data_IF_977844878818
#
_entry.id   IF_977844878818
#
_cell.length_a   1.000
_cell.length_b   1.000
_cell.length_c   1.000
_cell.angle_alpha   90.00
_cell.angle_beta   90.00
_cell.angle_gamma   90.00
#
_symmetry.space_group_name_H-M   'P 1'
#
loop_
_entity.id
_entity.type
_entity.pdbx_description
1 polymer ?
#
# COMPACT_ATOMS: atom_id res chain seq x y z
N UNK A 1 17.86 -9.51 -11.35
CA UNK A 1 16.95 -9.43 -10.07
C UNK A 1 17.37 -8.50 -9.18
N UNK A 2 16.21 -7.24 -8.95
CA UNK A 2 16.83 -5.93 -8.31
C UNK A 2 15.66 -5.97 -7.37
N UNK A 3 16.65 -6.17 -6.32
CA UNK A 3 15.82 -6.36 -4.48
C UNK A 3 15.42 -4.78 -4.12
N UNK A 4 14.64 -4.47 -3.64
CA UNK A 4 13.82 -2.83 -3.53
C UNK A 4 14.70 -2.43 -2.68
N UNK A 5 15.08 -1.22 -2.86
CA UNK A 5 16.16 -0.37 -1.78
C UNK A 5 15.47 0.43 -1.11
N UNK A 6 15.58 0.80 0.63
CA UNK A 6 15.38 1.55 1.88
C UNK A 6 15.13 3.08 1.32
N UNK A 7 14.44 3.65 1.44
CA UNK A 7 14.15 4.81 1.32
C UNK A 7 15.21 5.80 2.02
N UNK A 8 16.23 6.20 1.95
CA UNK A 8 17.14 7.45 1.89
C UNK A 8 16.15 8.77 2.20
N UNK A 9 15.94 8.94 2.84
CA UNK A 9 14.89 10.36 3.33
C UNK A 9 16.09 11.14 3.35
N UNK A 10 15.98 12.05 2.41
CA UNK A 10 16.53 13.61 2.58
C UNK A 10 15.66 14.74 2.64
N UNK A 11 15.78 15.34 3.70
CA UNK A 11 14.76 16.68 3.57
C UNK A 11 13.94 17.18 2.93
N UNK A 12 12.98 16.12 2.39
CA UNK A 12 12.11 16.91 1.12
C UNK A 12 11.64 18.57 2.08
N UNK A 13 11.49 19.27 0.81
CA UNK A 13 10.82 20.41 1.07
C UNK A 13 9.29 20.05 0.94
N UNK A 14 9.03 20.54 2.77
CA UNK A 14 7.74 20.95 2.95
C UNK A 14 6.82 21.10 1.87
N UNK A 15 5.83 20.64 2.07
CA UNK A 15 4.79 21.10 0.90
C UNK A 15 3.36 21.55 2.10
N UNK A 16 3.53 23.00 1.84
CA UNK A 16 2.01 23.28 2.36
C UNK A 16 0.75 23.20 1.85
N UNK A 17 0.38 22.44 2.82
CA UNK A 17 -1.58 22.29 2.34
C UNK A 17 -1.97 23.58 2.13
N UNK A 18 -2.59 24.43 0.74
CA UNK A 18 -2.99 25.51 0.76
C UNK A 18 -4.59 25.65 0.88
N UNK A 19 -4.74 24.75 0.31
CA UNK A 19 -6.51 24.68 0.57
C UNK A 19 -6.86 23.06 0.10
N UNK A 20 -8.16 22.58 1.03
CA UNK A 20 -8.76 21.37 1.27
C UNK A 20 -9.50 21.18 0.01
N UNK A 21 -9.69 20.08 -1.07
CA UNK A 21 -10.46 19.95 -2.03
C UNK A 21 -11.30 19.00 -1.84
N UNK A 22 -12.77 19.70 -1.91
CA UNK A 22 -13.81 18.58 -2.19
C UNK A 22 -14.15 17.44 -2.82
N UNK A 23 -13.83 16.01 -2.75
CA UNK A 23 -14.19 15.39 -3.73
C UNK A 23 -15.69 14.84 -3.80
N UNK A 24 -16.62 15.87 -3.10
CA UNK A 24 -18.25 16.03 -3.38
C UNK A 24 -18.33 17.18 -3.44
N UNK A 25 -20.20 17.48 -3.28
CA UNK A 25 -20.62 18.98 -3.18
C UNK A 25 -19.57 19.53 -2.99
N UNK A 26 -19.22 20.78 -3.15
CA UNK A 26 -18.36 21.83 -2.41
C UNK A 26 -19.45 22.91 -1.53
N UNK A 27 -19.33 22.47 -0.15
CA UNK A 27 -20.27 22.69 0.90
C UNK A 27 -19.28 24.68 1.58
N UNK A 28 -20.04 25.77 1.22
CA UNK A 28 -19.14 26.74 0.90
C UNK A 28 -18.66 27.12 2.66
N UNK A 29 -18.96 26.59 3.81
CA UNK A 29 -18.75 27.02 5.07
C UNK A 29 -17.30 26.12 5.57
N UNK A 30 -16.11 26.12 4.91
CA UNK A 30 -15.22 25.76 5.95
C UNK A 30 -14.01 26.48 5.37
N UNK A 31 -13.21 27.66 6.04
CA UNK A 31 -12.44 28.49 6.22
C UNK A 31 -11.29 27.24 7.46
N UNK A 32 -10.86 26.49 6.93
CA UNK A 32 -10.05 25.21 7.89
C UNK A 32 -8.51 25.29 7.52
N UNK A 33 -7.51 25.82 7.71
CA UNK A 33 -6.42 26.35 7.46
C UNK A 33 -5.43 24.96 7.76
N UNK A 34 -5.50 23.94 7.26
CA UNK A 34 -4.05 23.12 8.08
C UNK A 34 -3.23 23.50 7.95
N UNK A 35 -1.96 23.13 8.94
CA UNK A 35 -0.52 23.28 9.14
C UNK A 35 0.19 22.87 7.46
N UNK A 36 1.52 23.43 7.69
CA UNK A 36 2.49 22.55 6.68
C UNK A 36 2.44 20.85 6.97
N UNK A 37 2.18 20.30 5.66
CA UNK A 37 2.44 18.87 5.94
C UNK A 37 3.44 18.36 5.39
N UNK A 38 4.52 17.58 6.00
CA UNK A 38 5.53 16.92 6.22
C UNK A 38 5.01 15.58 5.32
N UNK A 39 5.03 15.45 3.89
CA UNK A 39 4.36 13.77 3.58
C UNK A 39 5.50 12.53 3.76
N UNK A 40 6.55 13.02 4.07
CA UNK A 40 7.79 12.23 4.56
C UNK A 40 7.11 11.40 5.69
N UNK A 41 6.59 12.73 6.43
CA UNK A 41 6.46 12.32 7.69
C UNK A 41 4.87 11.17 7.81
N UNK A 42 4.27 12.32 7.37
CA UNK A 42 2.83 11.49 7.11
C UNK A 42 2.84 10.15 6.34
N UNK A 43 3.66 9.29 5.41
CA UNK A 43 3.80 8.04 4.53
C UNK A 43 4.66 7.60 5.16
N UNK A 44 5.85 8.05 5.93
CA UNK A 44 6.89 6.93 6.40
C UNK A 44 7.11 7.08 7.66
N UNK A 45 6.54 7.02 8.69
CA UNK A 45 6.18 6.65 9.84
C UNK A 45 7.95 5.92 10.09
N UNK A 46 8.46 5.25 9.91
CA UNK A 46 9.77 3.84 9.91
C UNK A 46 10.17 4.78 8.76
N UNK A 47 11.06 5.17 8.85
CA UNK A 47 12.20 5.51 7.29
C UNK A 47 13.23 4.16 7.12
N UNK A 48 13.78 3.79 8.04
CA UNK A 48 14.52 2.43 7.90
C UNK A 48 14.19 1.09 7.51
N UNK A 49 12.96 1.13 7.57
CA UNK A 49 11.42 -0.05 7.27
C UNK A 49 10.75 -0.04 6.42
N UNK A 50 10.65 1.15 5.81
CA UNK A 50 9.37 1.68 4.85
C UNK A 50 10.42 1.38 3.36
N UNK A 51 9.43 0.74 2.69
CA UNK A 51 10.20 0.79 1.06
C UNK A 51 8.91 1.26 0.23
N UNK A 52 9.10 1.85 -1.25
CA UNK A 52 8.39 1.70 -2.17
C UNK A 52 9.01 0.67 -3.31
N UNK A 53 8.03 0.68 -3.72
CA UNK A 53 7.56 -0.68 -4.95
C UNK A 53 6.55 -0.33 -5.92
N UNK A 54 7.19 -0.35 -6.73
CA UNK A 54 5.63 -0.08 -7.89
C UNK A 54 4.82 -1.31 -8.30
N UNK A 55 3.88 -0.80 -8.53
CA UNK A 55 2.40 -2.06 -8.49
C UNK A 55 2.59 -2.20 -9.99
N UNK A 56 2.19 -3.61 -10.35
CA UNK A 56 2.27 -3.95 -11.89
C UNK A 56 1.02 -5.28 -11.98
N UNK A 57 0.16 -4.60 -12.43
CA UNK A 57 -1.52 -5.63 -12.61
C UNK A 57 -2.64 -5.12 -12.09
N UNK A 58 -3.88 -6.28 -12.00
CA UNK A 58 -5.13 -5.06 -11.63
C UNK A 58 -5.85 -6.10 -10.86
N UNK A 59 -4.82 -6.89 -9.86
CA UNK A 59 -5.68 -7.89 -8.81
C UNK A 59 -6.39 -7.32 -7.57
N UNK A 60 -5.75 -5.69 -7.65
CA UNK A 60 -6.19 -5.40 -6.46
C UNK A 60 -7.02 -3.91 -6.58
N UNK A 61 -7.34 -3.59 -7.79
CA UNK A 61 -7.98 -2.45 -8.18
C UNK A 61 -9.76 -1.65 -7.67
N UNK A 62 -9.97 -3.21 -6.68
CA UNK A 62 -11.17 -2.94 -5.92
C UNK A 62 -10.86 -1.63 -4.60
N UNK A 63 -9.53 -2.46 -4.33
CA UNK A 63 -9.08 -1.76 -2.85
C UNK A 63 -8.08 -0.03 -3.40
N UNK A 64 -8.83 -0.16 -4.61
CA UNK A 64 -8.46 1.49 -5.06
C UNK A 64 -6.67 1.48 -5.14
N UNK A 65 -5.51 0.19 -5.71
CA UNK A 65 -4.70 -0.36 -6.22
C UNK A 65 -4.81 -0.17 -7.75
N UNK A 66 -4.14 0.44 -8.21
CA UNK A 66 -3.76 0.15 -9.96
C UNK A 66 -2.54 0.08 -10.15
N UNK A 67 -2.38 -0.52 -11.45
CA UNK A 67 -1.09 -0.80 -12.25
C UNK A 67 -0.04 0.51 -12.73
N UNK A 68 0.81 0.50 -12.14
CA UNK A 68 1.87 1.58 -12.16
C UNK A 68 1.61 2.92 -11.03
N UNK A 69 0.76 2.15 -10.27
CA UNK A 69 0.94 2.82 -8.73
C UNK A 69 2.15 2.74 -8.09
N UNK A 70 2.38 3.72 -7.03
CA UNK A 70 3.54 3.43 -6.45
C UNK A 70 3.32 3.14 -4.67
N UNK A 71 3.38 2.05 -3.76
CA UNK A 71 2.65 1.20 -2.81
C UNK A 71 3.60 2.07 -1.82
N UNK A 72 3.29 2.35 -0.47
CA UNK A 72 4.44 2.70 0.37
C UNK A 72 4.03 1.50 1.20
N UNK A 73 5.51 0.82 1.55
CA UNK A 73 5.76 -0.52 2.34
C UNK A 73 6.09 -0.64 3.47
N UNK A 74 5.42 -0.93 4.87
CA UNK A 74 6.10 -1.13 6.32
C UNK A 74 6.48 -2.17 6.45
N UNK A 75 7.57 -2.47 6.49
CA UNK A 75 8.27 -3.64 7.18
C UNK A 75 8.04 -3.70 8.44
N UNK A 76 8.17 -2.93 9.26
CA UNK A 76 7.83 -3.16 10.76
C UNK A 76 6.80 -3.01 11.38
N UNK A 77 5.57 -2.97 10.56
CA UNK A 77 4.40 -3.35 11.05
C UNK A 77 4.11 -5.30 10.95
N UNK A 78 3.21 -5.56 11.68
CA UNK A 78 2.91 -6.64 11.94
C UNK A 78 1.60 -6.87 11.29
N UNK A 79 1.66 -7.57 10.34
CA UNK A 79 -0.06 -7.97 9.59
C UNK A 79 -0.92 -8.14 10.02
N UNK A 80 -2.20 -7.59 10.01
CA UNK A 80 -3.13 -8.07 10.51
C UNK A 80 -4.11 -8.38 9.64
N UNK A 81 -5.33 -9.37 10.05
CA UNK A 81 -6.25 -9.83 9.10
C UNK A 81 -7.20 -8.04 8.74
N UNK A 82 -7.28 -8.23 7.28
CA UNK A 82 -7.85 -7.48 6.33
C UNK A 82 -6.89 -6.73 5.87
N UNK A 83 -5.16 -6.47 6.24
CA UNK A 83 -4.63 -5.32 5.54
C UNK A 83 -4.22 -5.93 4.35
N UNK A 84 -4.15 -4.78 3.52
CA UNK A 84 -3.26 -5.47 1.87
C UNK A 84 -1.73 -5.54 2.61
N UNK A 85 -0.99 -6.77 2.34
CA UNK A 85 0.50 -6.98 2.65
C UNK A 85 0.35 -7.29 0.84
N UNK A 86 2.10 -7.17 1.18
CA UNK A 86 3.29 -7.57 0.61
C UNK A 86 3.64 -8.97 0.57
N UNK A 87 3.55 -10.02 0.59
CA UNK A 87 4.08 -11.42 0.38
C UNK A 87 5.10 -11.78 -0.14
N UNK A 88 5.96 -12.77 0.25
CA UNK A 88 6.84 -13.51 -0.18
C UNK A 88 6.07 -14.50 -0.89
N UNK A 89 5.90 -15.57 -1.69
CA UNK A 89 5.08 -16.34 -2.08
C UNK A 89 5.83 -17.10 -3.17
N UNK A 90 6.73 -18.57 -2.85
CA UNK A 90 7.42 -18.95 -3.34
C UNK A 90 8.42 -18.00 -4.57
N UNK A 91 9.05 -17.30 -3.53
CA UNK A 91 10.10 -16.14 -4.26
C UNK A 91 9.31 -15.30 -4.83
N UNK A 92 8.47 -15.08 -5.46
CA UNK A 92 7.62 -14.03 -5.87
C UNK A 92 7.02 -13.01 -4.89
N UNK A 93 7.04 -11.71 -5.24
CA UNK A 93 6.25 -11.04 -4.52
C UNK A 93 5.08 -10.86 -5.10
N UNK A 94 4.14 -10.69 -4.08
CA UNK A 94 3.11 -10.50 -4.37
C UNK A 94 2.07 -9.59 -3.28
N UNK A 95 1.05 -8.72 -4.25
CA UNK A 95 0.54 -7.50 -3.21
C UNK A 95 -1.07 -8.17 -3.30
N UNK A 96 -1.66 -8.66 -2.05
CA UNK A 96 -2.66 -9.09 -1.69
C UNK A 96 -3.60 -8.55 -0.60
N UNK A 97 -4.73 -8.99 -0.41
CA UNK A 97 -5.35 -8.56 1.08
C UNK A 97 -5.05 -9.64 1.86
N UNK A 98 -4.57 -9.87 2.78
CA UNK A 98 -4.68 -10.65 3.92
C UNK A 98 -5.76 -11.39 4.83
N UNK A 99 -6.25 -12.58 4.38
CA UNK A 99 -7.46 -12.90 5.59
C UNK A 99 -7.00 -14.09 6.26
N UNK A 100 -7.40 -13.85 7.32
CA UNK A 100 -6.66 -14.62 8.59
C UNK A 100 -8.38 -15.42 8.98
N UNK A 101 -8.80 -16.84 8.72
CA UNK A 101 -10.33 -17.34 9.17
C UNK A 101 -9.74 -18.71 9.42
N UNK A 102 -10.26 -19.21 10.59
CA UNK A 102 -10.69 -20.49 10.97
C UNK A 102 -8.59 -21.08 11.22
N UNK A 103 -7.77 -20.69 11.82
CA UNK A 103 -6.62 -20.71 11.76
C UNK A 103 -6.08 -20.66 10.38
N UNK A 104 -6.46 -21.18 9.12
CA UNK A 104 -5.91 -20.57 8.43
C UNK A 104 -5.70 -18.68 7.81
N UNK A 105 -4.68 -18.69 6.60
CA UNK A 105 -4.20 -17.84 6.06
C UNK A 105 -5.02 -17.65 4.33
N UNK A 106 -5.34 -17.21 4.01
CA UNK A 106 -5.37 -16.59 2.57
C UNK A 106 -4.65 -15.56 2.02
N UNK A 107 -4.03 -15.07 0.71
CA UNK A 107 -4.24 -13.88 -0.19
C UNK A 107 -4.51 -13.90 -1.12
N UNK A 108 -6.32 -12.72 -0.96
CA UNK A 108 -7.36 -12.40 -1.79
C UNK A 108 -6.70 -11.37 -2.89
N UNK A 109 -7.30 -11.34 -4.07
CA UNK A 109 -7.50 -10.12 -4.29
C UNK A 109 -8.75 -9.25 -4.60
N UNK A 110 -8.26 -8.31 -5.00
CA UNK A 110 -9.24 -7.27 -4.83
C UNK A 110 -9.98 -7.03 -6.01
N UNK A 111 -10.23 -7.70 -7.12
CA UNK A 111 -10.76 -7.61 -8.51
C UNK A 111 -12.41 -8.29 -8.57
N UNK A 112 -12.83 -8.06 -9.79
CA UNK A 112 -14.01 -9.05 -10.21
C UNK A 112 -13.33 -9.66 -11.21
N UNK A 113 -12.29 -9.78 -11.98
CA UNK A 113 -12.03 -10.85 -12.81
C UNK A 113 -12.01 -11.91 -11.88
N UNK A 114 -12.21 -13.42 -12.50
CA UNK A 114 -12.03 -14.44 -12.16
C UNK A 114 -10.66 -15.34 -11.85
N UNK A 115 -9.81 -14.69 -12.99
CA UNK A 115 -8.33 -14.88 -13.14
C UNK A 115 -7.95 -15.11 -11.63
N UNK A 116 -8.18 -13.98 -10.85
CA UNK A 116 -7.45 -13.88 -9.46
C UNK A 116 -8.27 -14.72 -8.28
N UNK A 117 -8.65 -15.73 -8.21
CA UNK A 117 -8.69 -16.38 -7.17
C UNK A 117 -7.93 -16.44 -5.69
N UNK A 118 -8.95 -16.27 -4.62
CA UNK A 118 -7.97 -16.79 -3.26
C UNK A 118 -7.05 -17.74 -3.55
N UNK A 119 -5.99 -16.84 -3.06
CA UNK A 119 -4.91 -18.32 -2.80
C UNK A 119 -5.04 -18.59 -1.19
N UNK A 120 -5.11 -19.74 -0.81
CA UNK A 120 -4.78 -20.93 0.50
C UNK A 120 -3.31 -20.94 0.79
N UNK A 121 -2.89 -20.23 1.67
CA UNK A 121 -1.53 -20.71 1.89
C UNK A 121 -1.16 -21.91 2.69
N UNK A 122 -0.66 -22.36 2.35
CA UNK A 122 -0.51 -23.98 3.37
C UNK A 122 0.74 -23.97 3.86
N UNK A 123 1.44 -25.45 4.74
CA UNK A 123 2.51 -25.48 5.24
C UNK A 123 3.34 -26.33 4.32
N UNK A 124 3.02 -26.14 2.97
CA UNK A 124 4.05 -27.10 1.68
C UNK A 124 4.60 -25.33 1.19
N UNK A 125 4.25 -23.97 0.92
CA UNK A 125 4.19 -23.12 0.24
C UNK A 125 5.19 -22.09 1.34
N UNK A 126 6.31 -21.58 0.09
CA UNK A 126 7.36 -20.61 1.07
C UNK A 126 6.82 -19.52 1.20
N UNK A 127 6.14 -19.29 2.26
CA UNK A 127 5.29 -17.81 2.91
C UNK A 127 5.59 -17.48 3.91
N UNK A 128 6.16 -15.65 3.18
CA UNK A 128 6.28 -14.93 4.28
C UNK A 128 5.63 -13.23 4.19
N UNK A 129 5.22 -12.43 5.32
CA UNK A 129 4.23 -11.20 5.08
C UNK A 129 5.66 -10.52 4.96
N UNK A 130 6.38 -9.91 3.67
CA UNK A 130 6.79 -9.01 3.54
C UNK A 130 7.55 -7.94 4.60
N UNK A 131 5.80 -7.13 3.99
CA UNK A 131 5.30 -5.91 4.86
C UNK A 131 3.99 -5.80 4.40
N UNK A 132 3.69 -4.46 5.30
CA UNK A 132 2.04 -3.87 5.06
C UNK A 132 2.10 -2.64 3.93
N UNK A 133 1.25 -2.54 3.31
CA UNK A 133 0.94 -1.58 2.48
C UNK A 133 0.15 -0.61 3.05
N UNK A 134 1.14 0.68 3.82
CA UNK A 134 0.17 2.21 4.37
C UNK A 134 -0.41 2.69 3.43
N UNK A 135 0.05 2.74 2.56
CA UNK A 135 -0.76 4.20 1.64
C UNK A 135 -0.06 3.83 -0.16
N UNK A 136 -1.06 3.96 -0.90
CA UNK A 136 -0.79 4.03 -2.54
C UNK A 136 -0.87 5.69 -2.98
N UNK A 137 0.39 5.75 -4.12
CA UNK A 137 0.36 7.37 -4.64
C UNK A 137 -0.13 7.10 -5.82
N UNK A 138 -0.84 7.47 -6.94
CA UNK A 138 -1.47 7.66 -7.76
C UNK A 138 -1.09 9.04 -8.37
N UNK A 139 -0.30 9.34 -9.74
CA UNK A 139 0.04 10.70 -10.53
C UNK A 139 -1.02 10.09 -11.88
N UNK A 140 -1.87 11.08 -11.50
CA UNK A 140 -3.13 11.03 -12.64
C UNK A 140 -2.74 12.23 -13.95
N UNK A 141 -1.37 12.89 -13.86
CA UNK A 141 -0.85 13.87 -14.95
C UNK A 141 0.71 13.48 -15.18
N UNK A 142 1.95 13.35 -15.91
CA UNK A 142 2.94 13.44 -15.57
C UNK A 142 3.09 15.06 -16.57
#
# INVERSE_FOLDING_TARGET
>A
MQWPLPVIARPCPVIQVEALVSAGFPSPAADYVEGRIDLTEVLVPHPSSTFTLRVVGHSMVRAGIHDGDFAIVDRSLVARHDDVVVAALDGELVCKRLLRRSGRVYLVAESDDPAYRPIEVTDRDSFEIWGVVTATIRMHRR
#
